data_IF_599826091992
#
_entry.id   IF_599826091992
#
_cell.length_a   1.000
_cell.length_b   1.000
_cell.length_c   1.000
_cell.angle_alpha   90.00
_cell.angle_beta   90.00
_cell.angle_gamma   90.00
#
_symmetry.space_group_name_H-M   'P 1'
#
loop_
_entity.id
_entity.type
_entity.pdbx_description
1 polymer ?
#
# COMPACT_ATOMS: atom_id res chain seq x y z
N UNK A 1 -26.11 -33.53 38.88
CA UNK A 1 -26.26 -32.59 37.91
C UNK A 1 -25.78 -33.32 37.03
N UNK A 2 -26.63 -33.05 35.76
CA UNK A 2 -25.82 -33.55 34.38
C UNK A 2 -24.96 -32.34 33.55
N UNK A 3 -23.97 -32.33 33.52
CA UNK A 3 -23.58 -32.08 32.37
C UNK A 3 -23.72 -31.86 31.17
N UNK A 4 -24.62 -30.84 30.69
CA UNK A 4 -24.89 -30.61 29.69
C UNK A 4 -23.60 -30.43 28.32
N UNK A 5 -23.68 -31.19 27.98
CA UNK A 5 -22.89 -31.47 26.51
C UNK A 5 -23.44 -30.26 25.69
N UNK A 6 -22.55 -29.25 25.55
CA UNK A 6 -22.14 -28.21 24.25
C UNK A 6 -22.13 -28.73 23.20
N UNK A 7 -23.78 -28.79 22.26
CA UNK A 7 -23.80 -29.36 21.24
C UNK A 7 -23.16 -28.81 20.20
N UNK A 8 -21.75 -29.52 19.77
CA UNK A 8 -20.67 -29.02 18.43
C UNK A 8 -21.66 -28.46 17.64
N UNK A 9 -22.71 -28.68 16.99
CA UNK A 9 -23.69 -27.85 16.03
C UNK A 9 -24.00 -26.64 16.33
N UNK A 10 -24.85 -26.48 17.69
CA UNK A 10 -24.86 -24.73 18.04
C UNK A 10 -24.06 -24.45 18.13
N UNK A 11 -23.04 -24.80 18.81
CA UNK A 11 -21.58 -24.02 18.68
C UNK A 11 -21.04 -22.73 17.14
N UNK A 12 -21.42 -24.31 16.27
CA UNK A 12 -20.87 -23.83 14.81
C UNK A 12 -21.65 -22.56 14.53
N UNK A 13 -23.09 -22.95 14.46
CA UNK A 13 -24.54 -21.66 14.34
C UNK A 13 -23.92 -20.78 14.96
N UNK A 14 -23.24 -20.50 16.02
CA UNK A 14 -23.19 -19.36 16.79
C UNK A 14 -22.00 -18.28 16.31
N UNK A 15 -21.15 -19.30 15.58
CA UNK A 15 -19.85 -18.87 15.72
C UNK A 15 -20.09 -18.00 13.93
N UNK A 16 -21.26 -19.21 12.94
CA UNK A 16 -21.50 -18.62 11.77
C UNK A 16 -22.06 -17.78 11.43
N UNK A 17 -22.98 -17.61 12.67
CA UNK A 17 -23.81 -15.71 12.85
C UNK A 17 -22.98 -14.71 13.07
N UNK A 18 -22.12 -15.32 13.77
CA UNK A 18 -21.03 -14.19 14.42
C UNK A 18 -20.04 -13.82 13.80
N UNK A 19 -19.74 -14.55 12.74
CA UNK A 19 -18.63 -14.21 11.54
C UNK A 19 -19.68 -13.72 9.95
N UNK A 20 -20.87 -14.11 10.11
CA UNK A 20 -21.87 -13.17 9.21
C UNK A 20 -21.93 -12.00 9.83
N UNK A 21 -22.54 -11.60 10.76
CA UNK A 21 -22.75 -10.36 11.40
C UNK A 21 -21.38 -9.16 11.37
N UNK A 22 -20.05 -9.76 11.76
CA UNK A 22 -19.16 -8.86 11.53
C UNK A 22 -18.35 -8.59 10.22
N UNK A 23 -18.62 -9.54 9.03
CA UNK A 23 -18.63 -9.27 7.56
C UNK A 23 -19.89 -8.97 6.86
N UNK A 24 -20.65 -8.76 7.18
CA UNK A 24 -21.82 -7.38 6.59
C UNK A 24 -21.62 -6.00 7.16
N UNK A 25 -21.08 -5.34 5.33
CA UNK A 25 -20.80 -4.53 5.33
C UNK A 25 -22.24 -2.82 5.99
N UNK A 26 -22.09 -2.21 6.79
CA UNK A 26 -22.46 -1.38 6.81
C UNK A 26 -22.88 -0.36 5.97
N UNK A 27 -23.53 0.96 5.68
CA UNK A 27 -23.93 1.70 4.53
C UNK A 27 -22.36 2.32 4.18
N UNK A 28 -21.69 2.59 5.19
CA UNK A 28 -20.36 3.83 5.33
C UNK A 28 -19.45 2.45 4.19
N UNK A 29 -19.48 1.44 4.73
CA UNK A 29 -18.67 0.37 4.02
C UNK A 29 -18.76 -0.12 2.76
N UNK A 30 -20.42 0.16 2.60
CA UNK A 30 -20.95 -0.49 1.43
C UNK A 30 -20.45 0.95 0.19
N UNK A 31 -20.11 2.36 0.70
CA UNK A 31 -19.64 3.09 -0.23
C UNK A 31 -17.98 2.96 -0.59
N UNK A 32 -17.68 2.72 0.06
CA UNK A 32 -16.06 2.42 0.65
C UNK A 32 -15.89 1.21 -0.63
N UNK A 33 -16.62 0.12 -0.39
CA UNK A 33 -16.74 -1.41 -1.44
C UNK A 33 -17.02 -0.46 -2.92
N UNK A 34 -18.10 0.37 -3.32
CA UNK A 34 -18.33 0.65 -4.39
C UNK A 34 -17.91 1.73 -5.04
N UNK A 35 -16.87 2.42 -4.21
CA UNK A 35 -15.68 3.50 -5.34
C UNK A 35 -14.79 2.47 -4.75
N UNK A 36 -14.22 1.44 -4.62
CA UNK A 36 -13.03 0.61 -4.29
C UNK A 36 -13.45 -0.47 -6.14
N UNK A 37 -14.29 -0.95 -5.95
CA UNK A 37 -14.52 -1.60 -7.43
C UNK A 37 -14.94 -0.45 -8.60
N UNK A 38 -15.61 0.59 -8.28
CA UNK A 38 -15.15 1.41 -9.37
C UNK A 38 -13.70 1.37 -9.82
N UNK A 39 -13.12 1.91 -9.15
CA UNK A 39 -11.32 2.09 -9.05
C UNK A 39 -11.02 0.71 -9.96
N UNK A 40 -11.12 -0.09 -9.19
CA UNK A 40 -11.00 -1.67 -10.40
C UNK A 40 -11.43 -0.87 -11.71
N UNK A 41 -13.06 -1.26 -11.89
CA UNK A 41 -12.83 -1.02 -13.33
C UNK A 41 -12.38 -0.07 -13.95
N UNK A 42 -12.24 1.19 -13.09
CA UNK A 42 -11.60 2.40 -13.50
C UNK A 42 -9.97 2.34 -14.66
N UNK A 43 -9.28 1.70 -13.66
CA UNK A 43 -8.07 1.49 -13.94
C UNK A 43 -7.78 0.29 -14.69
N UNK A 44 -8.51 -1.01 -14.88
CA UNK A 44 -8.63 -1.68 -16.08
C UNK A 44 -8.97 -0.80 -17.44
N UNK A 45 -10.15 0.02 -17.40
CA UNK A 45 -9.84 1.05 -18.84
C UNK A 45 -9.32 1.49 -19.15
N UNK A 46 -8.64 2.76 -18.20
CA UNK A 46 -7.17 3.66 -18.58
C UNK A 46 -6.26 2.57 -18.81
N UNK A 47 -6.06 1.40 -18.62
CA UNK A 47 -5.06 0.78 -18.84
C UNK A 47 -4.88 0.29 -20.05
N UNK A 48 -6.25 0.21 -20.68
CA UNK A 48 -6.15 -0.12 -21.97
C UNK A 48 -6.16 0.65 -22.73
N UNK A 49 -6.82 1.53 -22.92
CA UNK A 49 -7.33 2.84 -23.64
C UNK A 49 -6.00 3.89 -23.73
N UNK A 50 -5.67 3.84 -25.14
CA UNK A 50 -4.13 4.49 -25.45
C UNK A 50 -4.31 6.38 -25.30
N UNK A 51 -3.11 6.74 -24.59
CA UNK A 51 -3.64 8.26 -24.43
C UNK A 51 -4.35 8.70 -22.75
N UNK A 52 -5.33 7.61 -22.53
CA UNK A 52 -5.55 7.80 -21.19
C UNK A 52 -5.13 7.30 -20.03
N UNK A 53 -4.16 6.32 -20.49
CA UNK A 53 -2.88 5.66 -19.77
C UNK A 53 -1.99 6.46 -19.06
N UNK A 54 -1.60 7.50 -19.92
CA UNK A 54 -1.04 8.54 -19.43
C UNK A 54 -0.93 9.32 -18.20
N UNK A 55 -2.92 9.28 -17.74
CA UNK A 55 -3.58 9.65 -16.42
C UNK A 55 -2.71 8.71 -15.81
N UNK A 56 -3.16 7.99 -15.20
CA UNK A 56 -2.89 7.06 -14.29
C UNK A 56 -1.23 6.31 -14.45
N UNK A 57 -0.34 6.92 -15.43
CA UNK A 57 1.31 6.15 -15.34
C UNK A 57 2.22 6.59 -14.22
N UNK A 58 1.70 8.10 -13.45
CA UNK A 58 2.28 8.40 -12.32
C UNK A 58 2.11 7.32 -11.00
N UNK A 59 0.80 6.70 -11.08
CA UNK A 59 0.62 5.89 -10.16
C UNK A 59 0.88 4.39 -10.44
N UNK A 60 0.97 3.95 -11.42
CA UNK A 60 1.86 2.88 -12.04
C UNK A 60 3.13 2.73 -11.68
N UNK A 61 3.95 3.97 -11.54
CA UNK A 61 5.66 4.19 -11.34
C UNK A 61 5.89 4.07 -9.72
N UNK A 62 4.59 4.46 -9.34
CA UNK A 62 5.07 4.75 -7.95
C UNK A 62 4.15 2.98 -7.04
N UNK A 63 3.50 2.22 -8.45
CA UNK A 63 3.49 0.79 -7.27
C UNK A 63 5.12 0.26 -7.82
N UNK A 64 5.66 0.38 -8.99
CA UNK A 64 6.60 -0.14 -9.24
C UNK A 64 7.46 0.13 -8.05
N UNK A 65 7.43 1.75 -7.51
CA UNK A 65 8.74 2.13 -6.54
C UNK A 65 8.00 1.26 -5.08
N UNK A 66 6.99 1.22 -4.40
CA UNK A 66 6.52 -0.11 -4.15
C UNK A 66 7.34 -1.34 -4.15
N UNK A 67 7.30 -1.57 -5.60
CA UNK A 67 8.20 -3.14 -5.71
C UNK A 67 9.50 -2.86 -5.38
N UNK A 68 10.05 -1.88 -5.85
CA UNK A 68 11.47 -2.08 -5.55
C UNK A 68 11.85 -1.56 -4.15
N UNK A 69 10.90 -1.10 -3.59
CA UNK A 69 11.47 -0.50 -2.04
C UNK A 69 11.06 -1.95 -1.39
N UNK A 70 10.39 -2.68 -1.86
CA UNK A 70 10.13 -4.16 -0.92
C UNK A 70 11.13 -5.02 -1.45
N UNK A 71 11.75 -4.97 -2.41
CA UNK A 71 13.39 -5.89 -2.44
C UNK A 71 14.22 -4.85 -1.70
N UNK A 72 14.42 -3.74 -1.56
CA UNK A 72 15.51 -3.04 -0.88
C UNK A 72 15.44 -3.49 0.92
N UNK A 73 13.96 -3.37 1.28
CA UNK A 73 13.41 -3.90 2.42
C UNK A 73 14.20 -5.00 3.26
N UNK A 74 13.68 -6.08 2.22
CA UNK A 74 13.55 -7.07 2.73
C UNK A 74 15.20 -7.93 2.27
N UNK A 75 15.95 -7.15 1.75
CA UNK A 75 17.40 -7.14 1.67
C UNK A 75 18.01 -6.53 2.51
N UNK A 76 17.46 -5.57 2.91
CA UNK A 76 18.02 -5.14 4.58
C UNK A 76 18.00 -6.17 5.72
N UNK A 77 16.48 -6.43 5.59
CA UNK A 77 16.27 -7.41 6.74
C UNK A 77 16.93 -9.13 6.79
N UNK A 78 17.57 -9.11 5.34
CA UNK A 78 18.48 -10.52 5.31
C UNK A 78 19.81 -9.97 5.30
N UNK A 79 20.27 -9.01 5.76
CA UNK A 79 21.63 -8.56 5.53
C UNK A 79 22.73 -8.20 4.13
N UNK A 80 21.28 -7.47 2.92
CA UNK A 80 21.80 -7.00 1.84
C UNK A 80 22.60 -5.70 2.43
N UNK A 81 23.16 -4.98 1.19
CA UNK A 81 23.66 -3.98 1.29
C UNK A 81 22.84 -3.46 -0.09
N UNK A 82 21.76 -2.35 -0.26
CA UNK A 82 21.30 -1.64 -1.15
C UNK A 82 22.56 -1.06 -1.66
N UNK A 83 22.54 -0.64 -2.83
CA UNK A 83 23.28 0.45 -3.96
C UNK A 83 22.75 1.35 -4.47
N UNK A 84 21.66 1.35 -5.05
CA UNK A 84 20.30 1.69 -5.89
C UNK A 84 19.13 1.54 -6.13
N UNK A 85 18.25 2.22 -6.21
CA UNK A 85 16.69 1.90 -6.30
C UNK A 85 16.50 2.88 -7.46
N UNK A 86 16.15 2.46 -9.12
CA UNK A 86 15.98 3.48 -10.16
C UNK A 86 14.57 2.77 -10.79
N UNK A 87 13.63 4.10 -11.26
CA UNK A 87 12.34 3.72 -11.85
C UNK A 87 12.88 4.37 -13.34
N UNK A 88 12.31 3.07 -14.50
CA UNK A 88 12.34 3.22 -15.54
C UNK A 88 11.06 4.06 -16.32
N UNK A 89 11.08 4.93 -17.43
CA UNK A 89 10.24 5.59 -17.72
C UNK A 89 9.39 4.27 -18.56
N UNK A 90 9.75 3.60 -19.10
CA UNK A 90 9.03 2.72 -19.65
C UNK A 90 8.25 1.25 -18.51
N UNK A 91 7.85 2.17 -17.25
CA UNK A 91 6.95 1.28 -16.20
C UNK A 91 7.58 0.60 -15.98
N UNK A 92 9.08 0.12 -15.52
CA UNK A 92 10.20 -1.10 -14.81
C UNK A 92 10.84 -0.11 -13.49
N UNK A 93 11.59 -0.76 -13.39
CA UNK A 93 12.28 -0.48 -11.88
C UNK A 93 13.53 -1.58 -11.80
N UNK A 94 14.58 -1.20 -10.78
CA UNK A 94 15.45 -2.18 -10.92
C UNK A 94 16.12 -1.82 -9.06
N UNK A 95 16.14 -2.47 -8.48
CA UNK A 95 16.99 -2.64 -7.14
C UNK A 95 18.17 -3.20 -7.71
N UNK A 96 19.58 -2.08 -6.89
CA UNK A 96 20.40 -2.93 -6.79
C UNK A 96 21.29 -3.32 -6.18
N UNK A 97 21.12 -4.49 -4.99
CA UNK A 97 22.02 -4.84 -4.25
C UNK A 97 23.15 -5.90 -4.08
N UNK A 98 23.68 -5.98 -3.03
CA UNK A 98 24.76 -7.24 -3.06
C UNK A 98 24.59 -7.96 -1.48
N UNK A 99 24.55 -8.76 -1.78
CA UNK A 99 24.00 -9.97 -0.49
C UNK A 99 22.51 -10.44 -0.24
N UNK A 100 22.30 -10.69 0.72
CA UNK A 100 20.57 -11.20 0.75
C UNK A 100 20.11 -12.66 0.66
N UNK A 101 18.99 -12.77 0.68
CA UNK A 101 18.40 -14.26 0.56
C UNK A 101 17.71 -13.96 -0.39
N UNK A 102 18.31 -14.17 -1.48
CA UNK A 102 17.69 -14.05 -3.05
C UNK A 102 15.97 -15.08 -2.29
N UNK A 103 16.13 -15.82 -1.56
CA UNK A 103 14.67 -16.65 -1.67
C UNK A 103 13.76 -16.09 -1.10
N UNK A 104 14.20 -15.11 -0.20
CA UNK A 104 13.45 -13.72 0.29
C UNK A 104 13.31 -12.59 -0.16
N UNK A 105 13.98 -12.19 -0.98
CA UNK A 105 14.12 -10.56 -2.03
C UNK A 105 13.46 -10.91 -2.98
N UNK A 106 13.70 -11.69 -3.98
CA UNK A 106 13.00 -11.74 -5.22
C UNK A 106 11.51 -12.05 -4.71
N UNK A 107 10.86 -12.64 -4.08
CA UNK A 107 9.21 -12.76 -4.07
C UNK A 107 9.26 -11.49 -3.35
N UNK A 108 9.78 -10.57 -2.67
CA UNK A 108 9.45 -8.93 -1.88
C UNK A 108 8.62 -8.16 -2.66
N UNK A 109 8.75 -8.28 -4.07
CA UNK A 109 8.73 -7.29 -5.53
C UNK A 109 7.50 -7.06 -5.07
N UNK A 110 6.65 -8.75 -5.89
CA UNK A 110 5.32 -8.60 -5.84
C UNK A 110 4.50 -8.50 -4.77
N UNK A 111 5.22 -9.55 -3.89
CA UNK A 111 4.50 -9.88 -2.39
C UNK A 111 4.44 -8.23 -1.90
N UNK A 112 5.54 -8.08 -1.79
CA UNK A 112 5.54 -6.58 -0.74
C UNK A 112 4.92 -5.58 -1.08
N UNK A 113 4.77 -5.62 -2.71
CA UNK A 113 3.88 -3.96 -2.90
C UNK A 113 2.09 -4.56 -3.38
N UNK A 114 2.08 -5.59 -3.71
CA UNK A 114 0.23 -6.37 -2.99
C UNK A 114 0.32 -6.07 -1.65
N UNK A 115 1.14 -6.67 -0.23
CA UNK A 115 0.80 -6.20 1.08
C UNK A 115 0.67 -4.89 1.26
N UNK A 116 1.46 -3.78 1.08
CA UNK A 116 1.62 -2.34 0.99
C UNK A 116 0.68 -2.05 0.34
N UNK A 117 -0.22 -2.60 -0.82
CA UNK A 117 -1.46 -2.22 -1.08
C UNK A 117 -2.55 -2.52 -0.51
N UNK A 118 -2.42 -3.67 0.18
CA UNK A 118 -3.82 -4.62 0.94
C UNK A 118 -4.18 -3.23 2.46
N UNK A 119 -2.66 -3.21 3.30
CA UNK A 119 -2.44 -2.31 4.21
C UNK A 119 -3.30 -0.40 4.00
N UNK A 120 -3.24 -0.20 2.49
CA UNK A 120 -3.49 1.45 2.46
C UNK A 120 -4.90 1.04 2.19
N UNK A 121 -5.51 -0.06 1.52
CA UNK A 121 -7.06 -0.60 1.25
C UNK A 121 -7.69 -0.96 2.44
N UNK A 122 -6.87 -1.43 4.09
CA UNK A 122 -7.49 -1.22 5.56
C UNK A 122 -8.04 -0.06 5.72
N UNK A 123 -6.34 0.73 5.31
CA UNK A 123 -6.42 1.61 6.05
C UNK A 123 -7.78 2.85 5.18
N UNK A 124 -7.58 3.01 3.85
CA UNK A 124 -8.76 3.71 3.40
C UNK A 124 -10.63 3.21 3.67
N UNK A 125 -10.77 2.25 4.58
CA UNK A 125 -11.97 2.26 5.30
C UNK A 125 -12.14 3.38 6.43
N UNK A 126 -11.55 3.89 6.63
CA UNK A 126 -11.30 5.11 7.78
C UNK A 126 -10.43 6.25 7.64
N UNK A 127 -11.36 7.52 8.19
CA UNK A 127 -10.60 8.75 7.68
C UNK A 127 -8.85 9.04 8.30
N UNK A 128 -9.26 8.46 9.56
CA UNK A 128 -7.85 8.71 10.46
C UNK A 128 -6.69 7.82 10.66
N UNK A 129 -7.14 6.51 10.04
CA UNK A 129 -6.33 5.68 10.25
C UNK A 129 -5.58 5.89 8.27
N UNK A 130 -6.36 6.25 7.65
CA UNK A 130 -6.04 6.94 6.35
C UNK A 130 -4.73 8.15 6.26
N UNK A 131 -5.17 9.17 7.67
CA UNK A 131 -4.15 9.68 7.66
C UNK A 131 -2.89 9.55 8.33
N UNK A 132 -3.09 8.19 9.56
CA UNK A 132 -1.73 7.76 9.55
C UNK A 132 -1.14 7.16 8.31
N UNK A 133 -2.00 6.40 7.75
CA UNK A 133 -1.32 5.33 6.69
C UNK A 133 -0.34 6.33 5.70
N UNK A 134 -0.86 7.36 5.68
CA UNK A 134 -0.08 8.71 4.44
C UNK A 134 0.82 9.14 4.87
N UNK A 135 0.96 9.28 6.63
CA UNK A 135 2.34 9.83 7.53
C UNK A 135 3.21 8.82 7.01
N UNK A 136 2.78 7.12 6.89
CA UNK A 136 4.25 6.10 7.11
C UNK A 136 4.50 5.95 5.79
N UNK A 137 3.44 5.97 4.54
CA UNK A 137 3.84 6.22 3.35
C UNK A 137 4.66 7.40 3.22
N UNK A 138 4.74 8.71 3.96
CA UNK A 138 5.66 9.73 3.41
C UNK A 138 7.49 9.21 4.28
N UNK A 139 7.13 8.44 5.22
CA UNK A 139 8.06 8.21 5.86
C UNK A 139 9.10 6.73 4.95
N UNK A 140 8.15 6.09 4.05
CA UNK A 140 8.57 4.96 3.19
C UNK A 140 9.11 5.71 1.85
N UNK A 141 8.77 7.22 1.34
CA UNK A 141 8.89 7.64 0.56
C UNK A 141 10.27 8.43 0.68
N UNK A 142 10.31 8.75 1.94
CA UNK A 142 11.63 9.30 2.32
C UNK A 142 12.98 8.21 2.25
N UNK A 143 12.92 6.97 2.73
CA UNK A 143 13.43 5.93 2.93
C UNK A 143 13.83 5.68 0.97
N UNK A 144 12.77 5.78 0.34
CA UNK A 144 13.00 5.13 -1.09
C UNK A 144 13.88 6.28 -1.94
N UNK A 145 13.59 7.91 -1.25
CA UNK A 145 14.76 8.85 -1.83
C UNK A 145 16.02 8.84 -1.72
N UNK A 146 16.49 8.21 -0.34
CA UNK A 146 17.54 7.80 -0.21
C UNK A 146 18.18 6.84 -0.83
N UNK A 147 17.70 6.03 -1.15
CA UNK A 147 18.28 4.53 -2.11
C UNK A 147 18.20 5.47 -3.44
N UNK A 148 17.07 6.36 -3.95
CA UNK A 148 16.81 6.56 -5.48
C UNK A 148 17.46 8.24 -5.92
N UNK A 149 18.67 8.59 -5.05
CA UNK A 149 18.84 9.91 -5.02
C UNK A 149 19.20 10.41 -6.26
N UNK A 150 19.65 9.54 -6.68
CA UNK A 150 20.24 9.94 -8.45
C UNK A 150 19.38 9.91 -9.61
N UNK A 151 18.01 9.25 -8.91
CA UNK A 151 16.88 9.06 -9.88
C UNK A 151 15.77 10.44 -10.03
N UNK A 152 15.81 11.00 -11.04
CA UNK A 152 15.08 12.22 -11.08
C UNK A 152 13.49 12.04 -11.40
N UNK A 153 13.08 11.07 -11.53
CA UNK A 153 11.95 10.40 -12.03
C UNK A 153 11.42 10.03 -10.44
N UNK A 154 11.98 9.37 -9.96
CA UNK A 154 11.68 9.15 -8.33
C UNK A 154 10.84 10.34 -7.88
N UNK A 155 12.45 11.36 -7.38
CA UNK A 155 12.63 12.42 -7.58
C UNK A 155 10.50 13.26 -7.40
N UNK A 156 10.61 13.42 -8.65
CA UNK A 156 9.37 13.97 -9.25
C UNK A 156 7.80 13.95 -8.94
N UNK A 157 8.04 12.28 -9.17
CA UNK A 157 6.97 11.11 -8.81
C UNK A 157 6.47 11.59 -7.07
N UNK A 158 7.41 11.54 -6.47
CA UNK A 158 7.09 11.36 -5.01
C UNK A 158 6.82 12.72 -4.49
N UNK A 159 7.66 13.78 -4.79
CA UNK A 159 7.21 15.26 -4.78
C UNK A 159 6.03 15.24 -5.66
N UNK A 160 5.19 15.17 -6.55
CA UNK A 160 4.14 14.61 -6.96
C UNK A 160 3.10 14.21 -6.00
N UNK A 161 2.66 13.06 -5.92
CA UNK A 161 1.98 12.06 -5.03
C UNK A 161 1.99 12.73 -3.25
N UNK A 162 3.72 13.16 -2.67
CA UNK A 162 3.05 14.17 -1.85
C UNK A 162 2.60 15.62 -1.77
N UNK A 163 2.97 16.03 -2.69
CA UNK A 163 1.85 17.09 -3.11
C UNK A 163 0.82 17.27 -3.19
N UNK A 164 -0.01 15.96 -3.49
CA UNK A 164 -1.30 15.68 -3.71
C UNK A 164 -1.75 15.10 -1.93
N UNK A 165 -1.42 14.05 -1.62
CA UNK A 165 -1.24 13.92 0.11
C UNK A 165 -1.54 15.21 0.57
N UNK A 166 -0.74 15.86 0.43
CA UNK A 166 -1.03 17.27 1.53
C UNK A 166 -2.19 18.34 0.69
N UNK A 167 -2.73 17.91 -0.77
CA UNK A 167 -3.57 18.60 -0.69
C UNK A 167 -5.17 18.28 -0.52
N UNK A 168 -5.14 17.13 -0.29
CA UNK A 168 -6.33 15.78 0.17
C UNK A 168 -6.49 15.72 1.60
N UNK A 169 -5.71 16.20 2.29
CA UNK A 169 -5.46 16.73 3.62
C UNK A 169 -6.40 17.38 3.75
N UNK A 170 -6.26 18.52 3.70
CA UNK A 170 -7.06 19.62 3.58
C UNK A 170 -8.61 19.66 3.03
N UNK A 171 -8.71 18.92 2.02
CA UNK A 171 -10.04 18.78 1.83
C UNK A 171 -11.38 17.62 2.20
N UNK A 172 -12.26 18.70 2.90
CA UNK A 172 -13.32 17.70 3.63
C UNK A 172 -12.58 17.13 5.14
N UNK A 173 -11.60 17.85 5.63
CA UNK A 173 -11.45 17.07 7.00
C UNK A 173 -10.19 15.63 7.00
N UNK A 174 -10.07 15.47 5.24
CA UNK A 174 -8.99 14.04 5.37
C UNK A 174 -10.37 13.05 4.22
N UNK A 175 -11.08 13.49 4.13
CA UNK A 175 -12.27 12.77 3.40
C UNK A 175 -11.87 12.50 1.67
N UNK A 176 -11.02 13.25 1.44
CA UNK A 176 -10.52 13.03 -0.20
C UNK A 176 -9.35 12.18 0.04
N UNK A 177 -8.75 12.17 1.26
CA UNK A 177 -7.32 11.51 1.31
C UNK A 177 -7.86 10.12 1.68
N UNK A 178 -8.40 9.77 2.15
CA UNK A 178 -9.14 8.58 2.48
C UNK A 178 -9.76 8.19 1.65
N UNK A 179 -10.10 8.44 0.36
CA UNK A 179 -10.18 7.84 -0.86
C UNK A 179 -8.94 7.94 -1.74
N UNK A 180 -8.38 8.78 -1.93
CA UNK A 180 -7.25 8.37 -2.40
C UNK A 180 -6.25 7.62 -1.88
N UNK A 181 -5.85 7.41 -0.46
CA UNK A 181 -4.87 5.99 -0.08
C UNK A 181 -5.87 4.90 -0.30
N UNK A 182 -6.93 5.03 -0.33
CA UNK A 182 -8.06 3.69 -0.79
C UNK A 182 -7.19 3.30 -2.69
N UNK A 183 -7.87 4.32 -3.20
CA UNK A 183 -7.23 4.39 -4.41
C UNK A 183 -5.42 3.69 -5.26
N UNK A 184 -4.52 4.42 -3.97
CA UNK A 184 -3.26 3.75 -4.33
C UNK A 184 -3.17 2.42 -3.10
N UNK A 185 -4.14 1.92 -2.51
CA UNK A 185 -4.28 0.31 -2.79
C UNK A 185 -4.56 -0.30 -3.30
N UNK A 186 -5.44 0.08 -3.91
CA UNK A 186 -6.09 -0.90 -4.97
C UNK A 186 -5.31 -0.63 -6.10
N UNK A 187 -4.95 0.22 -6.26
CA UNK A 187 -3.95 0.47 -7.66
C UNK A 187 -2.43 -0.35 -7.41
N UNK A 188 -2.29 -0.51 -6.23
CA UNK A 188 -0.81 -1.27 -5.74
C UNK A 188 -1.44 -3.29 -6.12
N UNK A 189 -2.28 -3.21 -5.44
CA UNK A 189 -2.63 -4.82 -5.62
C UNK A 189 -3.00 -4.87 -6.91
N UNK A 190 -4.09 -4.19 -7.83
CA UNK A 190 -4.18 -4.35 -9.05
C UNK A 190 -3.07 -4.42 -10.00
N UNK A 191 -2.13 -3.81 -9.91
CA UNK A 191 -0.61 -3.66 -10.57
C UNK A 191 0.11 -4.44 -10.23
N UNK A 192 0.02 -5.27 -9.02
CA UNK A 192 0.66 -6.22 -8.77
C UNK A 192 0.46 -7.63 -9.11
N UNK A 193 -0.76 -8.07 -9.18
CA UNK A 193 -1.39 -8.92 -9.94
C UNK A 193 -1.41 -9.23 -11.21
N UNK A 194 -1.65 -7.88 -11.85
CA UNK A 194 -1.58 -7.80 -13.49
C UNK A 194 0.20 -7.75 -14.37
N UNK A 195 1.25 -7.59 -13.65
CA UNK A 195 2.25 -7.68 -13.39
C UNK A 195 2.93 -9.17 -13.30
N UNK A 196 2.72 -9.77 -12.27
CA UNK A 196 3.01 -11.07 -12.12
C UNK A 196 1.95 -11.92 -13.39
N UNK A 197 0.67 -11.13 -13.44
CA UNK A 197 0.62 -11.88 -14.96
C UNK A 197 1.08 -11.81 -16.20
N UNK A 198 1.23 -10.84 -16.65
CA UNK A 198 1.81 -10.79 -17.56
C UNK A 198 3.10 -11.09 -17.50
N UNK A 199 4.27 -11.48 -16.74
CA UNK A 199 5.29 -11.64 -16.32
C UNK A 199 5.49 -13.58 -16.77
N UNK A 200 4.60 -13.94 -16.22
CA UNK A 200 3.90 -15.36 -16.29
C UNK A 200 3.11 -15.84 -17.50
N UNK A 201 2.71 -15.02 -18.56
CA UNK A 201 1.90 -15.16 -19.69
C UNK A 201 2.46 -14.72 -20.71
N UNK A 202 3.03 -13.56 -20.46
CA UNK A 202 3.25 -13.05 -21.91
C UNK A 202 5.01 -13.09 -22.60
N UNK A 203 5.69 -13.95 -21.19
CA UNK A 203 6.80 -14.63 -22.41
C UNK A 203 8.02 -13.26 -22.25
N UNK A 204 7.68 -12.52 -20.96
CA UNK A 204 9.12 -11.55 -20.81
C UNK A 204 9.84 -12.58 -19.86
N UNK A 205 10.41 -13.65 -20.20
CA UNK A 205 11.27 -14.71 -19.36
C UNK A 205 12.64 -14.44 -19.43
N UNK A 206 13.03 -13.43 -19.45
CA UNK A 206 14.57 -13.17 -19.40
C UNK A 206 14.81 -12.09 -18.52
N UNK A 207 14.02 -11.27 -17.80
CA UNK A 207 14.55 -10.42 -16.61
C UNK A 207 13.83 -10.53 -15.54
N UNK A 208 12.31 -10.75 -15.04
CA UNK A 208 11.53 -10.79 -13.89
C UNK A 208 11.83 -12.01 -12.74
N UNK A 209 11.32 -11.45 -11.47
CA UNK A 209 11.55 -11.80 -10.51
C UNK A 209 11.42 -13.22 -10.52
N UNK A 210 10.38 -13.62 -10.66
CA UNK A 210 9.65 -15.28 -10.83
C UNK A 210 10.90 -15.95 -12.28
N UNK A 211 11.73 -15.62 -13.05
CA UNK A 211 12.31 -16.04 -13.54
C UNK A 211 13.44 -16.10 -13.03
N UNK A 212 14.15 -15.03 -12.10
CA UNK A 212 15.34 -14.70 -11.20
C UNK A 212 15.42 -15.89 -10.35
N UNK A 213 13.97 -16.35 -9.76
CA UNK A 213 13.70 -16.91 -8.94
C UNK A 213 14.35 -18.31 -9.13
N UNK A 214 13.38 -18.86 -10.21
CA UNK A 214 13.15 -20.06 -10.96
C UNK A 214 15.16 -20.59 -11.31
N UNK A 215 15.11 -19.64 -11.52
CA UNK A 215 17.25 -20.09 -11.99
C UNK A 215 17.67 -20.57 -10.84
N UNK A 216 17.09 -19.61 -9.55
CA UNK A 216 18.41 -20.05 -8.24
C UNK A 216 17.43 -21.29 -7.70
N UNK A 217 15.90 -21.66 -7.91
CA UNK A 217 15.62 -22.66 -7.16
C UNK A 217 15.80 -23.69 -8.02
N UNK A 218 16.03 -23.88 -9.20
CA UNK A 218 15.86 -25.29 -10.45
C UNK A 218 14.68 -26.12 -10.57
N UNK A 219 13.76 -25.94 -9.26
CA UNK A 219 13.00 -27.07 -8.83
C UNK A 219 11.66 -26.69 -10.21
N UNK A 220 11.01 -25.17 -10.63
CA UNK A 220 9.99 -25.19 -10.97
C UNK A 220 10.15 -24.25 -11.80
N UNK A 221 9.69 -24.01 -12.85
CA UNK A 221 9.74 -23.01 -14.34
C UNK A 221 8.96 -21.93 -13.37
N UNK A 222 9.05 -20.62 -14.16
CA UNK A 222 9.06 -19.18 -13.63
C UNK A 222 7.80 -19.08 -13.38
N UNK A 223 6.74 -19.44 -14.11
CA UNK A 223 5.05 -19.90 -14.20
C UNK A 223 4.91 -20.72 -12.94
N UNK A 224 4.97 -20.93 -12.22
CA UNK A 224 4.86 -22.23 -11.48
C UNK A 224 4.87 -21.27 -10.00
N UNK A 225 6.25 -20.60 -10.11
CA UNK A 225 6.40 -19.42 -8.84
C UNK A 225 5.70 -18.20 -9.24
N UNK A 226 4.94 -17.69 -10.38
CA UNK A 226 3.99 -16.70 -10.56
C UNK A 226 2.76 -16.92 -10.51
N UNK A 227 2.33 -18.12 -10.85
CA UNK A 227 1.19 -18.75 -10.23
C UNK A 227 1.00 -18.65 -8.52
N UNK A 228 1.68 -19.20 -7.54
CA UNK A 228 1.96 -19.18 -6.12
C UNK A 228 2.08 -17.56 -5.74
N UNK A 229 2.56 -17.04 -6.19
CA UNK A 229 2.68 -15.67 -5.71
C UNK A 229 1.45 -14.79 -6.54
N UNK A 230 0.83 -14.73 -7.56
CA UNK A 230 -0.38 -14.29 -7.42
C UNK A 230 -1.31 -14.77 -6.63
N UNK A 231 -1.40 -15.93 -5.97
CA UNK A 231 -2.56 -16.63 -5.17
C UNK A 231 -2.28 -15.72 -3.92
N UNK A 232 -1.13 -15.30 -3.86
CA UNK A 232 -0.72 -14.84 -2.17
C UNK A 232 -0.93 -13.67 -2.30
N UNK A 233 -0.39 -12.86 -3.59
CA UNK A 233 -1.09 -11.54 -3.66
C UNK A 233 -2.82 -11.46 -3.98
N UNK A 234 -3.01 -12.41 -4.45
CA UNK A 234 -4.50 -11.77 -4.23
C UNK A 234 -5.52 -11.95 -2.89
N UNK A 235 -4.33 -12.93 -2.17
CA UNK A 235 -4.97 -13.39 -1.13
C UNK A 235 -5.06 -12.25 -0.14
N UNK A 236 -4.09 -11.90 0.22
CA UNK A 236 -3.07 -9.84 0.36
C UNK A 236 -4.51 -9.07 0.02
N UNK A 237 -4.74 -8.82 -1.29
CA UNK A 237 -5.98 -7.89 -1.74
C UNK A 237 -7.23 -8.23 -0.77
N UNK A 238 -7.72 -9.81 -0.98
CA UNK A 238 -9.32 -10.27 -0.42
C UNK A 238 -8.98 -9.71 0.96
N UNK A 239 -7.86 -10.09 1.77
CA UNK A 239 -7.71 -9.97 3.14
C UNK A 239 -7.50 -8.59 3.51
N UNK A 240 -6.86 -7.49 2.97
CA UNK A 240 -7.34 -6.32 3.09
C UNK A 240 -8.76 -5.60 2.92
N UNK A 241 -9.47 -5.90 1.98
CA UNK A 241 -11.03 -5.85 1.97
C UNK A 241 -11.66 -6.15 3.09
N UNK A 242 -11.40 -7.28 3.76
CA UNK A 242 -12.41 -8.56 4.88
C UNK A 242 -11.92 -7.60 5.96
N UNK A 243 -10.69 -7.22 6.56
CA UNK A 243 -9.77 -6.95 7.23
C UNK A 243 -10.33 -4.98 7.36
N UNK A 244 -10.92 -4.64 6.27
CA UNK A 244 -10.95 -3.26 6.43
C UNK A 244 -12.49 -3.13 6.72
N UNK A 245 -13.57 -4.41 6.28
CA UNK A 245 -14.88 -4.60 6.40
C UNK A 245 -15.23 -4.59 8.33
N UNK A 246 -14.25 -5.96 8.62
CA UNK A 246 -14.16 -6.24 10.16
C UNK A 246 -13.64 -5.29 11.33
N UNK A 247 -12.28 -4.01 10.63
CA UNK A 247 -11.98 -3.25 12.07
C UNK A 247 -12.74 -1.68 11.91
N UNK A 248 -13.01 -1.73 10.73
CA UNK A 248 -14.13 -0.01 10.73
C UNK A 248 -15.40 -0.23 10.71
N UNK A 249 -16.37 -0.14 11.71
CA UNK A 249 -17.80 -0.25 11.60
C UNK A 249 -17.71 0.94 11.87
N UNK A 250 -17.56 1.83 11.94
CA UNK A 250 -18.28 3.50 12.05
C UNK A 250 -18.64 3.67 10.62
N UNK A 251 -19.24 5.26 10.98
CA UNK A 251 -20.39 5.78 10.08
C UNK A 251 -19.81 6.86 9.79
N UNK A 252 -20.31 7.18 8.53
CA UNK A 252 -19.56 8.29 7.91
C UNK A 252 -19.52 10.08 8.78
N UNK A 253 -20.43 9.98 9.62
CA UNK A 253 -20.75 11.05 10.51
C UNK A 253 -19.87 11.08 11.62
N UNK A 254 -19.57 9.58 12.03
CA UNK A 254 -18.56 9.42 13.45
C UNK A 254 -17.10 9.54 12.99
N UNK A 255 -16.95 8.76 11.36
CA UNK A 255 -15.79 9.30 11.42
C UNK A 255 -15.23 10.71 11.03
N UNK A 256 -16.26 11.34 10.67
CA UNK A 256 -15.78 13.21 10.54
C UNK A 256 -16.21 13.70 11.62
N UNK A 257 -16.85 12.92 12.43
CA UNK A 257 -16.46 13.42 14.16
C UNK A 257 -15.04 13.70 14.48
N UNK A 258 -14.42 12.13 14.64
CA UNK A 258 -13.46 11.76 14.89
C UNK A 258 -12.20 12.13 14.22
N UNK A 259 -12.63 12.37 13.25
CA UNK A 259 -11.26 13.53 12.33
C UNK A 259 -11.05 14.87 12.74
N UNK A 260 -12.10 15.34 13.34
CA UNK A 260 -12.04 16.78 14.16
C UNK A 260 -10.97 16.79 15.21
N UNK A 261 -10.65 15.64 16.10
CA UNK A 261 -10.26 15.63 17.03
C UNK A 261 -8.91 14.47 16.78
N UNK A 262 -9.00 14.20 16.23
CA UNK A 262 -7.38 13.45 15.83
C UNK A 262 -6.52 13.70 14.44
N UNK A 263 -5.93 14.18 14.84
CA UNK A 263 -4.88 15.18 13.81
C UNK A 263 -6.01 16.09 13.02
N UNK A 264 -6.07 16.91 13.53
CA UNK A 264 -7.09 17.74 13.06
C UNK A 264 -6.33 18.30 11.69
N UNK A 265 -7.24 18.90 10.76
CA UNK A 265 -6.79 20.13 9.92
C UNK A 265 -6.08 20.85 10.33
N UNK A 266 -4.52 21.54 10.14
CA UNK A 266 -4.15 22.53 10.63
C UNK A 266 -4.68 23.80 10.44
N UNK A 267 -4.94 24.96 11.84
CA UNK A 267 -5.71 25.94 11.69
C UNK A 267 -7.37 25.89 11.70
N UNK A 268 -8.03 24.59 12.26
CA UNK A 268 -8.97 24.10 12.50
C UNK A 268 -9.45 24.48 13.77
N UNK A 269 -10.51 25.07 14.72
CA UNK A 269 -10.45 25.06 15.68
C UNK A 269 -10.15 24.28 17.02
N UNK A 270 -10.01 23.02 16.65
CA UNK A 270 -9.81 21.61 16.91
C UNK A 270 -8.49 21.67 17.33
N UNK A 271 -7.62 21.86 15.97
CA UNK A 271 -6.59 21.90 16.00
C UNK A 271 -5.33 23.03 17.34
N UNK A 272 -6.50 24.17 17.47
CA UNK A 272 -5.63 25.11 18.54
C UNK A 272 -5.74 24.89 20.13
N UNK A 273 -6.67 23.45 20.04
CA UNK A 273 -6.32 22.70 21.67
C UNK A 273 -5.04 21.64 21.78
N UNK A 274 -4.56 21.40 20.49
CA UNK A 274 -3.92 20.28 20.51
C UNK A 274 -2.25 20.84 20.22
N UNK A 275 -2.01 22.02 19.83
CA UNK A 275 -0.34 22.84 19.51
C UNK A 275 -0.20 23.78 20.72
N UNK A 276 0.04 22.71 21.45
CA UNK A 276 0.95 23.95 22.60
C UNK A 276 2.46 22.90 22.43
N UNK A 277 2.72 23.64 20.52
CA UNK A 277 3.83 23.01 20.39
C UNK A 277 5.23 23.27 21.22
N UNK A 278 5.70 22.65 22.05
CA UNK A 278 7.13 23.00 22.78
C UNK A 278 8.22 23.15 22.17
N UNK A 279 8.54 24.50 21.72
CA UNK A 279 10.27 25.19 20.94
C UNK A 279 10.89 24.19 20.82
N UNK A 280 11.36 23.04 21.45
CA UNK A 280 12.37 21.82 21.38
C UNK A 280 11.73 21.00 20.35
N UNK A 281 10.88 21.07 19.88
CA UNK A 281 10.20 19.70 18.83
C UNK A 281 10.15 20.21 17.25
N UNK A 282 10.22 21.91 17.29
CA UNK A 282 10.32 22.10 16.19
C UNK A 282 11.91 22.27 15.40
N UNK A 283 12.65 22.87 16.75
CA UNK A 283 14.21 22.87 16.59
C UNK A 283 14.70 21.47 16.23
N UNK A 284 13.91 20.17 16.80
CA UNK A 284 14.75 18.92 16.50
C UNK A 284 14.07 18.55 14.96
N UNK A 285 13.21 19.10 14.55
CA UNK A 285 12.35 18.77 13.73
C UNK A 285 13.15 19.27 12.12
N UNK A 286 13.74 20.37 12.87
CA UNK A 286 14.56 21.58 11.66
C UNK A 286 15.75 20.96 11.56
N UNK A 287 16.52 20.69 12.47
CA UNK A 287 17.94 19.97 12.70
C UNK A 287 17.81 18.63 11.85
N UNK A 288 16.84 17.64 11.76
CA UNK A 288 16.80 16.09 11.34
C UNK A 288 16.69 16.54 10.03
N UNK A 289 15.60 17.37 9.59
CA UNK A 289 15.50 17.68 7.85
C UNK A 289 16.83 18.50 7.41
N UNK A 290 17.91 19.37 8.14
CA UNK A 290 18.87 20.36 8.11
C UNK A 290 20.11 18.42 7.82
N UNK A 291 19.77 17.90 9.00
CA UNK A 291 21.11 16.84 9.03
C UNK A 291 20.75 15.83 7.60
N UNK A 292 19.79 15.75 7.40
CA UNK A 292 19.16 15.19 5.98
C UNK A 292 19.74 15.51 4.74
N UNK A 293 19.61 16.91 4.42
CA UNK A 293 20.21 17.23 3.88
C UNK A 293 21.61 17.16 3.57
N UNK A 294 22.03 17.29 4.68
CA UNK A 294 23.40 17.26 4.34
C UNK A 294 24.63 16.14 4.37
N UNK A 295 23.26 15.18 4.29
CA UNK A 295 23.75 13.52 4.05
C UNK A 295 23.81 13.07 2.54
N UNK A 296 22.65 13.73 1.88
CA UNK A 296 22.73 13.81 0.44
C UNK A 296 23.85 14.10 -0.74
#
# INVERSE_FOLDING_TARGET
>A
MPYTGRDPEHTFDLFARSARDSLTPNSTQRTTLIVAACYIVAIAILWHVPYLSYIIYPFKLLTVGFHEMSHAFMGVLTCARIHSIELDPDEGGATRMSGGIPWLTLPAGYLGSCFIGAALIVCGFDTNASKVASLVMAAFFIFTLWWARRDWLTWVLILGVSGLVVLFWFVEGGVALRYFILFIGVMSCMYALWDIVDDTIERKVNSSDASAFAKICGCFPSQVWGVIWLLIAFGFFVAGILIGIVAFKETAAQQASDAKHFLPVPGAPSAALSMSTSPHIVAVSVAAAWILIQMM
#
